data_IF_344670441886
#
_entry.id   IF_344670441886
#
_cell.length_a   1.000
_cell.length_b   1.000
_cell.length_c   1.000
_cell.angle_alpha   90.00
_cell.angle_beta   90.00
_cell.angle_gamma   90.00
#
_symmetry.space_group_name_H-M   'P 1'
#
loop_
_entity.id
_entity.type
_entity.pdbx_description
1 polymer ?
#
# COMPACT_ATOMS: atom_id res chain seq x y z
N UNK A 1 14.24 0.67 6.00
CA UNK A 1 14.78 -0.59 6.78
C UNK A 1 13.92 -1.08 7.73
N UNK A 2 13.96 -0.55 8.95
CA UNK A 2 13.13 -0.74 10.26
C UNK A 2 12.04 -1.27 10.15
N UNK A 3 11.37 -0.88 9.02
CA UNK A 3 10.15 -1.36 8.91
C UNK A 3 10.03 -2.72 8.05
N UNK A 4 10.96 -3.00 7.38
CA UNK A 4 11.05 -4.01 6.75
C UNK A 4 11.38 -5.29 8.29
N UNK A 5 12.08 -4.85 8.82
CA UNK A 5 12.52 -6.01 10.06
C UNK A 5 11.01 -5.89 10.82
N UNK A 6 10.50 -4.94 11.39
CA UNK A 6 9.29 -5.00 11.60
C UNK A 6 8.28 -6.34 11.00
N UNK A 7 8.33 -5.90 10.09
CA UNK A 7 7.35 -6.32 8.92
C UNK A 7 8.34 -8.25 9.11
N UNK A 8 9.30 -8.57 9.22
CA UNK A 8 9.59 -9.46 9.21
C UNK A 8 9.53 -10.03 10.58
N UNK A 9 9.27 -9.50 11.74
CA UNK A 9 8.73 -10.10 12.99
C UNK A 9 7.80 -10.23 12.75
N UNK A 10 6.84 -9.16 12.44
CA UNK A 10 5.29 -9.44 12.33
C UNK A 10 5.00 -10.93 11.50
N UNK A 11 5.61 -11.39 10.27
CA UNK A 11 5.46 -12.44 9.19
C UNK A 11 5.79 -14.15 10.57
N UNK A 12 7.16 -13.77 10.77
CA UNK A 12 7.70 -14.92 11.63
C UNK A 12 6.11 -15.21 12.77
N UNK A 13 5.36 -14.18 12.90
CA UNK A 13 4.83 -14.19 14.48
C UNK A 13 3.59 -14.86 14.17
N UNK A 14 2.76 -14.11 12.66
CA UNK A 14 1.52 -14.49 12.62
C UNK A 14 1.33 -16.03 11.33
N UNK A 15 2.74 -16.48 10.70
CA UNK A 15 3.33 -17.45 10.04
C UNK A 15 4.60 -17.91 9.95
N UNK A 16 4.62 -18.72 10.89
CA UNK A 16 6.43 -18.42 11.54
C UNK A 16 6.71 -20.36 10.49
N UNK A 17 6.15 -21.06 9.52
CA UNK A 17 5.91 -21.69 8.80
C UNK A 17 5.90 -21.30 7.13
N UNK A 18 6.50 -20.10 6.84
CA UNK A 18 5.90 -19.30 5.71
C UNK A 18 6.43 -20.03 4.94
N UNK A 19 6.09 -20.25 3.62
CA UNK A 19 6.76 -20.70 2.31
C UNK A 19 6.78 -19.92 1.02
N UNK A 20 7.17 -18.48 1.30
CA UNK A 20 7.63 -17.45 0.87
C UNK A 20 9.46 -18.07 -0.22
N UNK A 21 9.02 -17.57 -1.37
CA UNK A 21 10.64 -18.04 -2.04
C UNK A 21 11.22 -17.14 -2.25
N UNK A 22 10.58 -15.67 -2.61
CA UNK A 22 11.35 -14.67 -3.09
C UNK A 22 10.73 -13.33 -2.45
N UNK A 23 11.01 -12.25 -1.65
CA UNK A 23 10.76 -11.02 -1.50
C UNK A 23 10.71 -9.96 -2.80
N UNK A 24 10.08 -9.18 -3.11
CA UNK A 24 10.32 -8.51 -4.53
C UNK A 24 9.40 -6.95 -4.29
N UNK A 25 9.93 -6.13 -3.77
CA UNK A 25 9.45 -4.27 -3.99
C UNK A 25 8.47 -3.81 -5.18
N UNK A 26 7.66 -3.31 -4.63
CA UNK A 26 7.06 -2.51 -5.85
C UNK A 26 7.91 -0.88 -5.77
N UNK A 27 8.49 -0.64 -6.93
CA UNK A 27 9.55 0.12 -6.63
C UNK A 27 8.68 1.47 -6.92
N UNK A 28 9.53 2.35 -5.85
CA UNK A 28 10.87 2.84 -5.77
C UNK A 28 10.87 2.62 -4.41
N UNK A 29 9.52 3.22 -3.46
CA UNK A 29 9.69 3.33 -2.12
C UNK A 29 9.62 2.28 -1.35
N UNK A 30 9.15 1.18 -1.64
CA UNK A 30 8.93 0.43 -0.44
C UNK A 30 10.76 -0.74 -0.72
N UNK A 31 11.88 -0.43 -1.58
CA UNK A 31 12.74 -1.15 -1.91
C UNK A 31 13.33 -1.03 -0.94
N UNK A 32 13.95 -0.37 0.17
CA UNK A 32 14.91 -0.28 1.28
C UNK A 32 13.83 -0.74 2.36
N UNK A 33 12.87 -1.22 2.66
CA UNK A 33 11.77 -2.12 3.65
C UNK A 33 11.69 -3.32 3.05
N UNK A 34 11.78 -3.64 1.43
CA UNK A 34 11.92 -5.16 1.27
C UNK A 34 12.94 -5.65 0.99
N UNK A 35 14.23 -5.03 0.93
CA UNK A 35 15.75 -5.43 1.49
C UNK A 35 15.64 -6.07 2.78
N UNK A 36 15.53 -5.44 3.50
CA UNK A 36 15.80 -5.72 5.17
C UNK A 36 14.34 -6.30 5.50
N UNK A 37 13.50 -7.42 4.91
CA UNK A 37 12.14 -8.03 5.04
C UNK A 37 13.05 -9.55 4.46
N UNK A 38 13.75 -9.22 3.42
CA UNK A 38 14.00 -10.09 3.14
C UNK A 38 15.54 -10.78 3.59
N UNK A 39 16.47 -10.34 4.30
CA UNK A 39 17.42 -10.32 5.01
C UNK A 39 16.98 -11.14 6.39
N UNK A 40 15.72 -10.20 6.90
CA UNK A 40 15.42 -11.14 8.56
C UNK A 40 14.77 -12.27 7.94
N UNK A 41 13.97 -12.36 7.26
CA UNK A 41 13.73 -13.61 6.66
C UNK A 41 14.22 -14.38 5.94
N UNK A 42 15.40 -14.70 6.10
CA UNK A 42 16.56 -15.15 5.40
C UNK A 42 15.88 -15.66 3.81
N UNK A 43 15.35 -14.98 2.82
CA UNK A 43 14.46 -15.39 1.64
C UNK A 43 15.24 -14.28 0.59
N UNK A 44 15.51 -14.85 -0.73
CA UNK A 44 16.07 -13.45 -1.15
C UNK A 44 15.35 -12.55 -2.01
N UNK A 45 16.09 -11.82 -2.33
CA UNK A 45 15.60 -10.41 -2.38
C UNK A 45 15.70 -10.56 -4.24
N UNK A 46 14.70 -9.99 -4.63
CA UNK A 46 14.78 -9.97 -6.46
C UNK A 46 14.00 -8.51 -6.86
N UNK A 47 14.49 -7.47 -7.55
CA UNK A 47 13.92 -6.66 -8.52
C UNK A 47 13.10 -7.38 -10.01
N UNK A 48 12.27 -7.72 -9.38
CA UNK A 48 10.81 -8.22 -10.56
C UNK A 48 10.16 -7.49 -11.39
N UNK A 49 10.22 -6.02 -10.77
CA UNK A 49 9.84 -4.97 -11.15
C UNK A 49 10.38 -3.84 -11.80
N UNK A 50 10.36 -3.33 -13.05
CA UNK A 50 11.42 -2.06 -13.62
C UNK A 50 10.21 -1.30 -13.75
N UNK A 51 10.43 -0.09 -13.15
CA UNK A 51 10.02 1.38 -13.74
C UNK A 51 9.94 1.58 -14.36
N UNK A 52 9.60 2.68 -15.54
CA UNK A 52 9.45 3.43 -16.77
C UNK A 52 9.70 4.74 -15.99
N UNK A 53 10.85 5.64 -15.65
CA UNK A 53 11.41 6.87 -15.63
C UNK A 53 10.20 8.00 -16.27
N UNK A 54 9.54 7.24 -17.56
CA UNK A 54 9.37 8.63 -18.66
C UNK A 54 7.89 8.91 -18.16
N UNK A 55 7.04 7.97 -17.64
CA UNK A 55 5.79 7.90 -16.93
C UNK A 55 5.59 8.46 -16.20
N UNK A 56 4.81 9.58 -15.82
CA UNK A 56 4.51 10.28 -14.58
C UNK A 56 3.04 9.28 -13.86
N UNK A 57 2.88 10.60 -12.21
CA UNK A 57 2.40 9.40 -11.21
C UNK A 57 0.82 9.24 -11.82
N UNK A 58 0.38 8.40 -11.41
CA UNK A 58 -0.69 7.89 -11.82
C UNK A 58 -2.16 8.14 -10.83
N UNK A 59 -1.59 7.55 -9.36
CA UNK A 59 -2.49 8.33 -8.36
C UNK A 59 -3.41 9.02 -8.31
N UNK A 60 -2.76 10.26 -9.44
CA UNK A 60 -3.51 11.47 -8.98
C UNK A 60 -4.64 11.75 -10.67
N UNK A 61 -4.91 10.39 -11.02
CA UNK A 61 -5.48 10.17 -12.10
C UNK A 61 -7.06 9.98 -11.49
N UNK A 62 -8.46 11.19 -12.34
CA UNK A 62 -9.25 11.03 -11.76
C UNK A 62 -10.54 9.63 -12.16
N UNK A 63 -10.09 8.81 -12.92
CA UNK A 63 -10.60 7.88 -13.75
C UNK A 63 -10.17 6.11 -13.56
N UNK A 64 -10.49 5.75 -12.60
CA UNK A 64 -10.36 4.10 -12.82
C UNK A 64 -9.67 3.42 -14.03
N UNK A 65 -10.52 3.72 -14.62
CA UNK A 65 -9.62 2.33 -16.02
C UNK A 65 -8.37 3.41 -16.89
N UNK A 66 -8.29 4.45 -16.76
CA UNK A 66 -6.58 4.91 -17.06
C UNK A 66 -5.90 4.57 -16.09
N UNK A 67 -6.45 4.95 -14.86
CA UNK A 67 -5.09 3.84 -13.50
C UNK A 67 -5.21 2.76 -13.98
N UNK A 68 -5.17 1.91 -14.31
CA UNK A 68 -5.47 0.50 -14.33
C UNK A 68 -4.46 -0.08 -15.75
N UNK A 69 -4.65 0.97 -16.15
CA UNK A 69 -4.13 1.05 -18.10
C UNK A 69 -2.34 1.82 -18.09
N UNK A 70 -2.31 2.76 -16.84
CA UNK A 70 -1.30 2.82 -16.63
C UNK A 70 -0.27 2.39 -15.87
N UNK A 71 -0.83 1.76 -14.88
CA UNK A 71 0.29 0.60 -14.07
C UNK A 71 1.38 -0.42 -14.90
N UNK A 72 0.54 -1.06 -16.08
CA UNK A 72 1.40 -1.54 -17.46
C UNK A 72 2.15 -0.83 -17.86
N UNK A 73 1.89 0.49 -18.49
CA UNK A 73 2.77 1.61 -18.62
C UNK A 73 3.73 1.82 -17.79
N UNK A 74 3.74 1.62 -16.81
CA UNK A 74 4.58 2.13 -15.67
C UNK A 74 5.65 0.91 -15.37
N UNK A 75 5.09 -0.04 -14.81
CA UNK A 75 5.89 -1.37 -14.34
C UNK A 75 5.95 -2.46 -15.35
N UNK A 76 7.42 -2.40 -15.67
CA UNK A 76 7.60 -3.94 -16.72
C UNK A 76 7.94 -4.49 -15.80
N UNK A 77 7.40 -6.44 -15.96
CA UNK A 77 7.56 -6.75 -15.00
C UNK A 77 9.14 -8.16 -15.33
N UNK A 78 9.82 -8.49 -15.01
CA UNK A 78 10.46 -9.72 -15.50
C UNK A 78 10.22 -11.21 -14.87
N UNK A 79 9.66 -11.87 -16.03
CA UNK A 79 8.72 -12.79 -15.82
C UNK A 79 9.56 -14.13 -15.07
N UNK A 80 11.03 -14.34 -15.10
CA UNK A 80 12.08 -15.25 -14.77
C UNK A 80 11.77 -14.99 -12.92
N UNK A 81 11.53 -13.91 -12.52
CA UNK A 81 11.67 -13.53 -11.30
C UNK A 81 9.96 -14.33 -9.98
N UNK A 82 9.01 -14.35 -11.10
CA UNK A 82 8.15 -14.81 -10.43
C UNK A 82 7.51 -16.20 -10.93
N UNK A 83 7.97 -16.72 -12.14
CA UNK A 83 7.62 -17.87 -12.67
C UNK A 83 7.95 -19.52 -11.47
N UNK A 84 6.74 -20.07 -10.91
CA UNK A 84 6.87 -21.13 -10.25
C UNK A 84 7.07 -20.82 -8.77
N UNK A 85 7.22 -19.46 -8.04
CA UNK A 85 7.79 -18.85 -6.72
C UNK A 85 6.30 -18.66 -6.00
N UNK A 86 6.73 -18.93 -4.94
CA UNK A 86 6.01 -18.00 -3.80
C UNK A 86 6.66 -16.73 -3.37
N UNK A 87 5.66 -16.02 -4.20
CA UNK A 87 6.44 -13.93 -4.29
C UNK A 87 5.95 -13.53 -3.29
N UNK A 88 6.29 -12.70 -2.08
CA UNK A 88 5.66 -11.93 -1.24
C UNK A 88 6.25 -10.33 -1.65
N UNK A 89 5.04 -9.79 -2.50
CA UNK A 89 5.21 -8.51 -2.87
C UNK A 89 4.94 -7.72 -1.35
N UNK A 90 6.06 -6.57 -1.61
CA UNK A 90 6.13 -5.49 -1.07
C UNK A 90 6.14 -4.26 -1.03
N UNK A 91 5.15 -3.31 -0.69
CA UNK A 91 4.60 -1.87 -1.54
C UNK A 91 4.99 -0.64 0.26
N UNK A 92 4.92 0.40 -0.02
CA UNK A 92 4.60 1.24 0.59
C UNK A 92 3.36 1.50 1.68
N UNK A 93 2.30 1.13 1.26
CA UNK A 93 0.98 1.39 1.38
C UNK A 93 0.28 1.56 0.24
N UNK A 94 -1.28 1.03 1.02
CA UNK A 94 -2.55 0.29 0.26
C UNK A 94 -3.48 1.76 0.64
N UNK A 95 -3.73 2.36 -0.58
CA UNK A 95 -4.95 2.97 -0.62
C UNK A 95 -6.40 2.76 -1.02
N UNK A 96 -6.71 2.58 -2.69
CA UNK A 96 -7.54 1.90 -3.49
C UNK A 96 -7.54 0.17 -3.42
N UNK A 97 -6.53 0.03 -3.48
CA UNK A 97 -6.11 -1.00 -3.73
C UNK A 97 -5.87 -1.65 -5.27
N UNK A 98 -6.33 -0.28 -6.57
CA UNK A 98 -6.54 -0.56 -7.60
C UNK A 98 -5.21 -0.61 -8.31
N UNK A 99 -4.09 -0.05 -7.88
CA UNK A 99 -2.81 -0.32 -8.30
C UNK A 99 -2.53 -1.49 -7.87
N UNK A 100 -2.53 -2.21 -6.25
CA UNK A 100 -1.58 -3.88 -5.92
C UNK A 100 -2.65 -4.55 -6.49
N UNK A 101 -3.87 -4.40 -6.72
CA UNK A 101 -4.85 -5.88 -7.75
C UNK A 101 -3.69 -5.63 -8.98
N UNK A 102 -4.12 -4.50 -9.71
CA UNK A 102 -3.53 -5.02 -10.51
C UNK A 102 -1.51 -5.44 -11.17
N UNK A 103 -0.76 -4.76 -10.33
CA UNK A 103 0.34 -5.56 -9.62
C UNK A 103 0.50 -7.08 -9.28
N UNK A 104 -0.74 -7.21 -8.30
CA UNK A 104 -0.89 -9.01 -8.07
C UNK A 104 -1.41 -9.96 -9.50
N UNK A 105 -1.96 -8.99 -10.01
CA UNK A 105 -2.62 -9.65 -11.66
C UNK A 105 -1.49 -9.97 -12.67
N UNK A 106 -0.50 -9.62 -12.40
CA UNK A 106 0.76 -9.07 -13.25
C UNK A 106 1.51 -9.99 -12.86
N UNK A 107 2.12 -10.38 -11.59
CA UNK A 107 2.39 -11.03 -10.86
C UNK A 107 2.22 -12.65 -10.98
N UNK A 108 1.12 -12.92 -10.98
CA UNK A 108 0.12 -14.23 -11.17
C UNK A 108 -0.24 -14.47 -12.91
N UNK A 109 -0.27 -13.70 -13.86
CA UNK A 109 0.31 -13.58 -15.14
C UNK A 109 1.67 -14.23 -15.31
N UNK A 110 2.41 -13.73 -14.79
CA UNK A 110 4.12 -13.82 -14.80
C UNK A 110 4.56 -15.52 -14.68
N UNK A 111 3.55 -16.16 -13.69
CA UNK A 111 3.82 -17.85 -13.54
C UNK A 111 3.96 -17.62 -11.86
N UNK A 112 3.65 -16.87 -11.19
CA UNK A 112 3.82 -16.89 -9.41
C UNK A 112 2.88 -17.43 -9.06
N UNK A 113 3.34 -18.68 -8.27
CA UNK A 113 1.98 -20.08 -7.69
C UNK A 113 1.20 -19.37 -6.67
N UNK A 114 2.27 -18.16 -5.56
CA UNK A 114 1.12 -17.64 -4.80
C UNK A 114 1.79 -16.50 -4.98
N UNK A 115 0.98 -15.27 -4.50
CA UNK A 115 1.30 -14.14 -4.39
C UNK A 115 0.67 -13.29 -2.94
N UNK A 116 1.87 -13.17 -1.93
CA UNK A 116 1.73 -12.64 -1.24
C UNK A 116 1.67 -11.03 -1.04
N UNK A 117 1.32 -10.22 -0.13
CA UNK A 117 1.52 -8.64 -0.31
C UNK A 117 1.80 -8.24 1.51
N UNK A 118 2.78 -7.42 1.45
CA UNK A 118 3.35 -6.71 2.85
C UNK A 118 3.52 -5.03 2.26
N UNK A 119 2.57 -4.52 3.27
CA UNK A 119 2.39 -3.13 3.34
C UNK A 119 3.42 -2.84 4.57
N UNK A 120 4.00 -1.75 3.99
CA UNK A 120 5.23 -1.14 4.68
C UNK A 120 4.57 -0.31 5.91
N UNK A 121 3.24 0.07 5.49
CA UNK A 121 2.50 1.36 6.33
C UNK A 121 1.16 0.46 6.88
N UNK A 122 0.70 0.37 8.29
CA UNK A 122 -0.55 0.54 8.14
C UNK A 122 -1.72 0.45 7.35
N UNK A 123 -3.09 -0.24 7.59
CA UNK A 123 -3.99 0.08 7.03
C UNK A 123 -4.61 1.23 6.93
N UNK A 124 -4.75 2.07 6.02
CA UNK A 124 -5.40 2.98 5.50
C UNK A 124 -7.07 3.12 5.95
N UNK A 125 -7.60 3.76 6.65
CA UNK A 125 -9.16 3.36 6.86
C UNK A 125 -9.92 4.75 6.83
N UNK A 126 -9.02 6.21 7.09
CA UNK A 126 -9.63 7.01 6.97
C UNK A 126 -8.80 8.37 6.58
N UNK A 127 -9.84 9.93 6.25
CA UNK A 127 -8.90 10.04 5.39
C UNK A 127 -8.15 11.01 6.35
N UNK A 128 -7.13 11.99 5.30
CA UNK A 128 -6.37 12.92 5.87
C UNK A 128 -7.21 14.12 5.96
N UNK A 129 -6.75 15.24 7.30
CA UNK A 129 -7.31 16.31 6.57
C UNK A 129 -6.32 17.72 6.83
N UNK A 130 -5.03 17.04 7.22
CA UNK A 130 -3.63 17.98 6.89
C UNK A 130 -2.67 18.28 5.76
N UNK A 131 -3.76 18.16 5.02
CA UNK A 131 -2.95 18.42 3.52
C UNK A 131 -2.64 17.35 2.72
N UNK A 132 -2.42 16.29 3.45
CA UNK A 132 -2.51 14.83 2.00
C UNK A 132 -4.02 15.04 1.01
N UNK A 133 -3.39 14.65 0.28
CA UNK A 133 -4.92 14.39 -0.81
C UNK A 133 -5.16 13.24 -0.98
N UNK A 134 -6.25 13.09 -0.13
CA UNK A 134 -7.00 11.46 -0.23
C UNK A 134 -8.12 11.43 -1.00
N UNK A 135 -8.45 10.02 -1.19
CA UNK A 135 -9.86 9.67 -1.51
C UNK A 135 -10.94 9.81 -0.49
N UNK A 136 -11.84 9.92 -0.73
CA UNK A 136 -13.09 9.90 -0.48
C UNK A 136 -13.10 8.24 0.87
N UNK A 137 -13.59 8.20 2.13
CA UNK A 137 -13.21 6.90 2.66
C UNK A 137 -13.64 5.91 2.67
N UNK A 138 -15.19 5.98 1.20
CA UNK A 138 -15.62 5.29 0.50
C UNK A 138 -15.02 4.34 -0.50
N UNK A 139 -13.88 5.29 -0.63
CA UNK A 139 -12.74 4.37 -1.75
C UNK A 139 -11.68 3.82 -1.45
N UNK A 140 -11.58 4.08 0.27
CA UNK A 140 -10.39 3.51 0.70
C UNK A 140 -10.93 1.93 1.10
N UNK A 141 -10.04 1.25 0.41
CA UNK A 141 -10.18 -0.11 0.43
C UNK A 141 -10.52 -0.94 1.65
N UNK A 142 -9.22 -0.19 2.41
CA UNK A 142 -8.93 -1.19 4.06
C UNK A 142 -10.15 -0.15 5.23
N UNK A 143 -11.21 0.64 4.44
CA UNK A 143 -12.22 0.89 5.20
C UNK A 143 -13.55 0.15 5.73
N UNK A 144 -13.68 -0.30 6.52
CA UNK A 144 -14.62 -1.27 7.35
C UNK A 144 -14.48 -2.65 6.44
N UNK A 145 -12.90 -2.95 6.11
CA UNK A 145 -12.77 -3.98 5.96
C UNK A 145 -11.62 -4.54 7.27
N UNK A 146 -11.47 -5.90 6.79
CA UNK A 146 -10.73 -7.01 7.21
C UNK A 146 -9.54 -6.84 6.84
N UNK A 147 -8.58 -7.45 7.24
CA UNK A 147 -7.01 -7.76 6.06
C UNK A 147 -7.32 -8.72 5.31
N UNK A 148 -8.01 -10.09 5.47
CA UNK A 148 -8.36 -11.07 4.88
C UNK A 148 -9.45 -10.69 3.76
N UNK A 149 -10.44 -10.14 4.08
CA UNK A 149 -11.28 -9.21 3.13
C UNK A 149 -10.54 -8.19 1.98
N UNK A 150 -9.55 -7.58 2.57
CA UNK A 150 -8.79 -7.22 1.48
C UNK A 150 -7.65 -7.61 1.07
N UNK A 151 -7.06 -8.87 1.23
CA UNK A 151 -6.61 -9.45 0.50
C UNK A 151 -7.33 -10.02 -0.56
N UNK A 152 -8.26 -10.30 -0.40
CA UNK A 152 -9.19 -11.23 -1.37
C UNK A 152 -9.75 -9.88 -2.31
N UNK A 153 -10.04 -9.09 -1.83
CA UNK A 153 -10.27 -7.91 -2.91
C UNK A 153 -8.98 -7.78 -3.67
N UNK A 154 -7.99 -7.39 -3.28
CA UNK A 154 -6.80 -7.14 -4.18
C UNK A 154 -5.97 -8.65 -4.86
N UNK A 155 -6.64 -9.51 -4.66
CA UNK A 155 -6.59 -11.01 -5.54
C UNK A 155 -5.12 -11.48 -4.51
N UNK A 156 -5.30 -11.13 -3.50
CA UNK A 156 -3.22 -11.78 -2.75
C UNK A 156 -4.09 -12.76 -2.19
N UNK A 157 -2.92 -14.33 -1.99
CA UNK A 157 -3.28 -14.65 -1.26
C UNK A 157 -2.91 -14.97 0.25
N UNK A 158 -2.34 -14.08 0.49
CA UNK A 158 -1.78 -13.22 1.78
C UNK A 158 -1.40 -11.82 1.92
N UNK A 159 -2.19 -11.12 3.01
CA UNK A 159 -1.85 -10.08 3.12
C UNK A 159 -1.57 -9.36 4.55
N UNK A 160 -0.57 -8.68 4.60
CA UNK A 160 0.16 -8.50 5.96
C UNK A 160 0.35 -6.70 6.10
N UNK A 161 -0.37 -6.12 7.22
CA UNK A 161 0.10 -4.80 6.88
C UNK A 161 1.07 -4.27 8.13
N UNK A 162 1.28 -3.09 8.24
CA UNK A 162 2.14 -2.92 9.42
C UNK A 162 1.38 -2.81 10.25
N UNK A 163 1.86 -2.93 11.48
CA UNK A 163 1.10 -2.37 12.70
C UNK A 163 1.36 -0.62 13.31
N UNK A 164 0.16 -0.31 13.35
CA UNK A 164 0.58 1.48 14.02
C UNK A 164 1.56 0.97 15.20
N UNK A 165 1.50 0.62 16.52
CA UNK A 165 2.72 0.75 17.21
C UNK A 165 4.09 0.29 17.15
N UNK A 166 4.61 -0.72 15.47
CA UNK A 166 5.59 -0.96 14.76
C UNK A 166 5.88 0.41 14.24
N UNK A 167 5.19 1.01 13.63
CA UNK A 167 5.19 2.18 13.04
C UNK A 167 5.82 3.24 13.67
N UNK A 168 5.09 3.21 14.77
CA UNK A 168 5.47 4.53 15.67
C UNK A 168 7.07 4.12 16.15
N UNK A 169 7.11 3.05 17.16
CA UNK A 169 8.35 2.95 17.73
C UNK A 169 9.71 3.44 16.37
N UNK A 170 9.47 2.57 14.90
CA UNK A 170 10.01 2.81 14.10
C UNK A 170 10.43 4.35 13.79
N UNK A 171 9.21 5.08 14.00
CA UNK A 171 9.73 6.43 13.98
C UNK A 171 10.32 7.33 14.76
N UNK A 172 9.75 6.51 16.05
CA UNK A 172 11.07 7.55 17.36
C UNK A 172 12.26 6.83 17.48
N UNK A 173 12.44 6.04 17.09
CA UNK A 173 14.14 5.44 17.14
C UNK A 173 14.88 6.55 16.23
N UNK A 174 16.11 6.93 17.30
CA UNK A 174 16.98 8.05 17.23
C UNK A 174 16.39 9.76 17.45
N UNK A 175 15.18 9.63 17.62
CA UNK A 175 14.35 11.02 18.38
C UNK A 175 13.49 11.12 19.31
N UNK A 176 14.11 10.38 20.57
CA UNK A 176 13.01 10.13 21.54
C UNK A 176 12.84 11.68 22.25
N UNK A 177 12.84 12.48 21.69
CA UNK A 177 11.95 13.78 21.84
C UNK A 177 10.73 14.43 21.41
N UNK A 178 10.47 13.21 20.13
CA UNK A 178 8.96 13.23 19.53
C UNK A 178 8.01 12.59 20.16
N UNK A 179 7.48 12.56 21.09
CA UNK A 179 6.25 12.00 21.77
C UNK A 179 5.14 11.73 21.06
N UNK A 180 4.93 11.92 20.45
CA UNK A 180 3.65 12.03 19.62
C UNK A 180 3.19 12.05 18.04
N UNK A 181 2.46 11.42 17.57
CA UNK A 181 2.36 11.97 15.92
C UNK A 181 0.97 11.51 15.16
N UNK A 182 0.78 12.20 14.20
CA UNK A 182 -0.07 12.59 13.84
C UNK A 182 -0.91 11.22 13.12
N UNK A 183 -2.10 10.24 13.43
CA UNK A 183 -1.96 9.34 13.27
C UNK A 183 -3.77 8.92 12.68
N UNK A 184 -4.22 9.57 12.51
CA UNK A 184 -5.53 9.74 12.14
C UNK A 184 -6.18 9.07 10.59
N UNK A 185 -4.90 9.05 9.88
CA UNK A 185 -5.68 8.01 8.58
C UNK A 185 -5.74 6.84 9.03
N UNK A 186 -5.09 6.19 10.54
CA UNK A 186 -5.25 4.76 10.96
C UNK A 186 -6.23 4.88 11.38
N UNK A 187 -6.24 5.60 13.13
CA UNK A 187 -7.03 5.94 13.39
C UNK A 187 -8.40 6.31 13.79
N UNK A 188 -8.78 7.39 13.24
CA UNK A 188 -9.95 8.26 12.65
C UNK A 188 -9.69 8.74 14.23
N UNK A 189 -8.91 9.48 14.91
CA UNK A 189 -8.78 10.20 15.98
C UNK A 189 -8.05 11.52 15.38
N UNK A 190 -8.39 12.65 15.18
CA UNK A 190 -8.03 14.08 14.84
C UNK A 190 -7.54 14.72 15.95
N UNK A 191 -6.37 15.85 15.92
CA UNK A 191 -6.29 16.67 16.69
C UNK A 191 -6.65 17.86 16.67
N UNK A 192 -7.49 18.54 15.66
CA UNK A 192 -8.01 19.45 15.55
C UNK A 192 -9.72 19.00 15.39
N UNK A 193 -10.53 20.08 16.50
CA UNK A 193 -11.78 19.66 16.71
C UNK A 193 -12.26 20.17 15.27
N UNK A 194 -13.61 19.23 15.51
CA UNK A 194 -14.17 18.80 13.97
C UNK A 194 -15.86 19.52 13.95
N UNK A 195 -16.03 20.15 12.78
CA UNK A 195 -17.63 21.02 13.16
C UNK A 195 -18.16 19.76 12.48
N UNK A 196 -19.67 19.31 13.14
CA UNK A 196 -20.62 18.52 13.01
C UNK A 196 -20.48 17.85 11.41
N UNK A 197 -20.90 18.50 10.65
CA UNK A 197 -20.92 17.96 9.00
C UNK A 197 -19.36 17.75 8.47
N UNK A 198 -18.17 18.10 8.85
CA UNK A 198 -17.06 18.87 8.74
C UNK A 198 -16.39 17.13 7.51
N UNK A 199 -16.52 16.08 8.46
CA UNK A 199 -16.35 14.79 7.61
C UNK A 199 -16.69 14.30 6.26
N UNK A 200 -18.14 14.62 6.23
CA UNK A 200 -19.08 14.36 5.40
C UNK A 200 -19.29 15.39 4.08
N UNK A 201 -19.09 16.83 4.68
CA UNK A 201 -18.99 17.27 3.44
C UNK A 201 -17.60 17.42 2.58
N UNK A 202 -16.26 16.53 3.81
CA UNK A 202 -15.23 16.01 3.17
C UNK A 202 -15.49 14.93 2.43
N UNK A 203 -16.35 14.08 2.62
CA UNK A 203 -16.65 12.89 1.59
C UNK A 203 -17.24 13.46 0.53
N UNK A 204 -18.09 13.95 0.43
CA UNK A 204 -18.86 14.04 -0.81
C UNK A 204 -17.90 15.42 -1.66
N UNK A 205 -17.45 15.97 -0.84
CA UNK A 205 -16.36 16.78 -2.07
C UNK A 205 -14.63 16.22 -2.56
N UNK A 206 -15.07 15.14 -1.93
CA UNK A 206 -13.44 14.03 -2.52
C UNK A 206 -14.07 12.93 -3.37
N UNK A 207 -15.07 12.43 -3.53
CA UNK A 207 -15.43 11.85 -4.31
C UNK A 207 -15.27 11.79 -6.19
N UNK A 208 -14.50 10.88 -6.66
CA UNK A 208 -14.06 11.06 -7.85
C UNK A 208 -15.66 11.87 -8.92
N UNK A 209 -16.62 11.42 -9.12
CA UNK A 209 -17.36 12.15 -9.86
C UNK A 209 -17.32 13.29 -9.39
N UNK A 210 -17.47 13.87 -8.02
CA UNK A 210 -17.50 15.43 -7.79
C UNK A 210 -16.34 16.00 -8.67
N UNK A 211 -15.13 15.56 -7.91
CA UNK A 211 -13.53 15.87 -9.15
C UNK A 211 -14.04 16.07 -10.48
N UNK A 212 -14.40 15.16 -11.19
CA UNK A 212 -14.54 14.88 -12.49
C UNK A 212 -15.14 16.02 -12.56
N UNK A 213 -16.19 16.18 -12.09
CA UNK A 213 -17.49 17.62 -12.74
C UNK A 213 -16.61 18.37 -12.18
N UNK A 214 -16.23 19.17 -11.19
CA UNK A 214 -15.33 20.79 -11.18
C UNK A 214 -14.78 20.50 -11.98
N UNK A 215 -13.33 19.75 -12.43
CA UNK A 215 -12.64 20.27 -13.46
C UNK A 215 -13.29 20.09 -15.28
N UNK A 216 -14.22 19.83 -14.84
CA UNK A 216 -14.96 20.35 -16.28
C UNK A 216 -15.74 21.11 -16.53
N UNK A 217 -15.95 22.47 -15.05
CA UNK A 217 -16.48 23.16 -14.83
C UNK A 217 -15.48 24.55 -14.67
N UNK A 218 -14.40 23.40 -15.19
CA UNK A 218 -12.64 24.66 -15.35
C UNK A 218 -12.24 24.55 -16.66
N UNK A 219 -12.55 23.87 -17.41
CA UNK A 219 -12.03 23.74 -18.74
C UNK A 219 -12.85 24.94 -19.78
#
# INVERSE_FOLDING_TARGET
MRMGSKLAELIKKKNPDHDIDVVIPIPDSSTTAALQLAVDLNVPYREGFVKNRYIGRTFIMPYQEERRKSVRRKLNILDLEFEGKNVMLVDDSIVRGTTSKKIIEMAKEAGAKKVYFASAAPAIKYQNLYGIDMPATSELIASNRTDEEVAKEIGADWLVYQTLEDLIETCKFGNPQIKEFETSIFTGEYITPLGENYLQDLEVSRQDEVKAQREKAKA
#
